data_IF_350435177158
#
_entry.id   IF_350435177158
#
_cell.length_a   1.000
_cell.length_b   1.000
_cell.length_c   1.000
_cell.angle_alpha   90.00
_cell.angle_beta   90.00
_cell.angle_gamma   90.00
#
_symmetry.space_group_name_H-M   'P 1'
#
loop_
_entity.id
_entity.type
_entity.pdbx_description
1 polymer ?
#
# COMPACT_ATOMS: atom_id res chain seq x y z
N UNK A 1 130.84 7.67 109.09
CA UNK A 1 129.66 8.35 109.18
C UNK A 1 129.35 8.91 107.76
N UNK A 2 129.67 7.67 106.79
CA UNK A 2 129.17 7.87 105.60
C UNK A 2 128.17 6.18 105.46
N UNK A 3 127.64 5.57 105.45
CA UNK A 3 127.01 4.63 105.28
C UNK A 3 125.80 4.89 106.18
N UNK A 4 125.31 5.81 106.78
CA UNK A 4 123.89 5.67 107.33
C UNK A 4 123.15 7.07 106.60
N UNK A 5 123.91 8.05 106.09
CA UNK A 5 123.52 8.98 104.60
C UNK A 5 123.09 8.25 103.28
N UNK A 6 124.11 7.43 103.27
CA UNK A 6 123.98 6.47 101.95
C UNK A 6 122.09 5.58 102.13
N UNK A 7 122.35 5.00 103.26
CA UNK A 7 121.13 4.20 104.00
C UNK A 7 119.75 4.68 104.02
N UNK A 8 119.72 5.74 104.18
CA UNK A 8 118.56 7.16 104.73
C UNK A 8 118.24 7.65 103.01
N UNK A 9 119.14 7.95 102.21
CA UNK A 9 118.78 8.52 100.68
C UNK A 9 118.36 7.32 100.08
N UNK A 10 119.05 5.97 100.18
CA UNK A 10 118.38 4.84 99.70
C UNK A 10 116.83 4.59 99.94
N UNK A 11 116.24 4.71 101.42
CA UNK A 11 115.46 4.34 101.88
C UNK A 11 114.41 5.73 101.48
N UNK A 12 114.55 7.04 101.14
CA UNK A 12 114.03 8.27 100.52
C UNK A 12 113.45 8.42 98.96
N UNK A 13 114.84 7.30 98.42
CA UNK A 13 114.16 6.77 97.09
C UNK A 13 113.51 5.38 96.95
N UNK A 14 113.62 4.52 97.56
CA UNK A 14 112.68 3.61 97.54
C UNK A 14 111.26 4.07 98.10
N UNK A 15 111.31 4.77 98.71
CA UNK A 15 109.58 5.58 99.47
C UNK A 15 109.16 6.33 98.54
N UNK A 16 109.93 7.32 98.17
CA UNK A 16 109.73 7.92 96.70
C UNK A 16 108.91 6.80 95.63
N UNK A 17 109.99 5.66 95.35
CA UNK A 17 109.32 5.04 94.30
C UNK A 17 108.05 4.54 94.46
N UNK A 18 108.09 3.89 95.45
CA UNK A 18 107.20 2.92 96.15
C UNK A 18 105.35 4.08 96.06
N UNK A 19 105.38 5.30 96.49
CA UNK A 19 104.24 6.23 96.24
C UNK A 19 104.27 6.12 94.61
N UNK A 20 105.35 6.70 93.65
CA UNK A 20 105.04 6.92 92.37
C UNK A 20 104.42 5.48 91.43
N UNK A 21 104.97 4.10 92.48
CA UNK A 21 104.01 2.98 91.95
C UNK A 21 102.63 2.72 92.52
N UNK A 22 102.29 3.62 93.78
CA UNK A 22 101.05 3.51 94.21
C UNK A 22 100.40 4.54 93.37
N UNK A 23 100.73 5.54 93.20
CA UNK A 23 99.84 6.82 92.61
C UNK A 23 99.80 6.20 90.69
N UNK A 24 100.64 5.22 90.28
CA UNK A 24 100.73 4.73 89.27
C UNK A 24 99.54 3.47 89.01
N UNK A 25 99.35 2.81 89.75
CA UNK A 25 98.12 2.07 90.21
C UNK A 25 97.11 2.58 90.75
N UNK A 26 97.01 3.51 91.42
CA UNK A 26 95.23 4.37 91.51
C UNK A 26 95.10 5.08 90.52
N UNK A 27 96.37 5.69 89.43
CA UNK A 27 95.68 5.90 88.02
C UNK A 27 95.93 5.07 87.04
N UNK A 28 95.95 3.98 87.35
CA UNK A 28 95.48 2.34 86.16
C UNK A 28 94.40 2.15 86.60
N UNK A 29 93.94 1.81 88.39
CA UNK A 29 92.67 1.67 88.66
C UNK A 29 91.91 2.44 87.80
N UNK A 30 91.64 3.75 88.27
CA UNK A 30 90.65 4.65 87.57
C UNK A 30 90.74 4.50 86.12
N UNK A 31 91.89 4.24 85.33
CA UNK A 31 91.68 4.20 84.00
C UNK A 31 90.71 3.20 83.44
N UNK A 32 90.82 2.35 84.09
CA UNK A 32 90.16 0.76 84.30
C UNK A 32 88.71 0.78 84.60
N UNK A 33 88.69 1.96 85.70
CA UNK A 33 87.00 2.02 86.19
C UNK A 33 86.07 3.14 85.15
N UNK A 34 87.13 3.57 83.85
CA UNK A 34 86.69 4.51 83.24
C UNK A 34 86.43 3.77 81.75
N UNK A 35 87.53 2.69 81.57
CA UNK A 35 87.23 2.25 80.34
C UNK A 35 85.46 0.95 80.62
N UNK A 36 85.41 0.49 81.77
CA UNK A 36 84.72 -0.86 82.12
C UNK A 36 82.98 0.46 81.87
N UNK A 37 83.29 1.57 82.77
CA UNK A 37 82.07 2.50 82.36
C UNK A 37 82.04 2.66 80.66
N UNK A 38 83.02 3.15 80.06
CA UNK A 38 82.91 3.46 78.46
C UNK A 38 81.96 1.99 77.57
N UNK A 39 83.04 0.83 78.37
CA UNK A 39 82.09 -0.38 78.04
C UNK A 39 81.05 -0.50 77.41
N UNK A 40 80.45 -0.38 79.43
CA UNK A 40 78.85 -0.43 79.42
C UNK A 40 78.00 0.65 78.69
N UNK A 41 78.34 1.56 78.79
CA UNK A 41 77.61 2.62 77.77
C UNK A 41 77.73 2.00 76.36
N UNK A 42 79.15 1.91 76.01
CA UNK A 42 79.01 1.42 74.03
C UNK A 42 77.98 0.28 73.93
N UNK A 43 77.97 -1.07 75.14
CA UNK A 43 77.08 -2.09 74.83
C UNK A 43 75.40 -2.01 75.04
N UNK A 44 75.16 -0.89 75.76
CA UNK A 44 73.87 -0.35 76.08
C UNK A 44 73.71 0.43 74.50
N UNK A 45 74.36 0.90 74.33
CA UNK A 45 74.44 1.83 73.06
C UNK A 45 74.14 0.64 71.90
N UNK A 46 75.14 -0.27 72.09
CA UNK A 46 74.94 -1.52 70.47
C UNK A 46 73.66 -2.25 70.60
N UNK A 47 73.00 -2.08 72.04
CA UNK A 47 71.76 -2.95 72.63
C UNK A 47 70.67 -2.00 71.91
N UNK A 48 70.58 -0.86 71.83
CA UNK A 48 69.46 0.05 71.57
C UNK A 48 69.64 0.29 69.88
N UNK A 49 70.67 0.32 69.69
CA UNK A 49 71.36 0.12 68.35
C UNK A 49 70.54 -1.25 67.19
N UNK A 50 71.06 -2.19 67.97
CA UNK A 50 70.42 -3.21 67.44
C UNK A 50 68.74 -3.56 67.33
N UNK A 51 68.46 -2.66 68.52
CA UNK A 51 66.85 -2.94 69.00
C UNK A 51 65.82 -1.99 67.34
N UNK A 52 66.31 -0.85 67.36
CA UNK A 52 66.28 0.19 66.18
C UNK A 52 66.07 -0.16 64.76
N UNK A 53 67.55 -0.75 64.50
CA UNK A 53 67.88 -1.63 63.72
C UNK A 53 66.40 -2.74 63.55
N UNK A 54 66.38 -3.73 63.83
CA UNK A 54 65.47 -4.74 64.18
C UNK A 54 63.96 -3.76 63.74
N UNK A 55 63.86 -2.74 64.59
CA UNK A 55 62.58 -2.03 64.08
C UNK A 55 62.09 -1.88 62.98
N UNK A 56 63.40 -0.97 62.49
CA UNK A 56 63.06 -0.09 61.07
C UNK A 56 63.02 -1.87 60.11
N UNK A 57 63.59 -2.25 59.98
CA UNK A 57 64.04 -3.75 59.20
C UNK A 57 62.27 -4.00 59.59
N UNK A 58 61.54 -4.64 60.09
CA UNK A 58 60.22 -4.76 60.27
C UNK A 58 58.91 -3.88 60.06
N UNK A 59 59.64 -2.27 60.12
CA UNK A 59 59.23 -1.89 59.57
C UNK A 59 59.01 -1.36 57.64
N UNK A 60 60.67 -2.05 57.19
CA UNK A 60 60.49 -2.00 56.28
C UNK A 60 59.91 -2.84 55.29
N UNK A 61 60.09 -3.80 55.78
CA UNK A 61 59.16 -5.04 55.44
C UNK A 61 57.90 -4.98 55.21
N UNK A 62 57.15 -5.07 56.42
CA UNK A 62 55.37 -4.67 56.33
C UNK A 62 55.42 -3.58 55.07
N UNK A 63 56.24 -2.44 55.17
CA UNK A 63 55.94 -1.31 53.65
C UNK A 63 55.87 -2.06 52.42
N UNK A 64 57.41 -3.26 52.47
CA UNK A 64 57.52 -3.60 50.97
C UNK A 64 56.48 -4.83 51.22
N UNK A 65 55.42 -5.32 51.92
CA UNK A 65 54.63 -6.29 51.63
C UNK A 65 53.38 -5.34 51.33
N UNK A 66 52.89 -4.73 51.90
CA UNK A 66 52.19 -3.13 51.74
C UNK A 66 52.18 -3.16 50.10
N UNK A 67 53.34 -2.72 49.16
CA UNK A 67 53.71 -2.13 48.19
C UNK A 67 53.47 -3.28 47.11
N UNK A 68 53.58 -4.52 47.45
CA UNK A 68 53.38 -5.88 46.83
C UNK A 68 52.18 -5.85 46.49
N UNK A 69 51.33 -5.93 47.32
CA UNK A 69 49.75 -5.98 47.46
C UNK A 69 49.22 -4.76 47.08
N UNK A 70 49.51 -3.89 47.34
CA UNK A 70 48.97 -2.87 46.31
C UNK A 70 49.27 -2.93 45.04
N UNK A 71 50.61 -3.06 44.41
CA UNK A 71 50.84 -3.56 42.88
C UNK A 71 50.06 -4.34 42.54
N UNK A 72 49.79 -5.77 43.26
CA UNK A 72 48.89 -7.06 42.89
C UNK A 72 46.98 -6.26 42.46
N UNK A 73 46.97 -5.42 43.81
CA UNK A 73 45.64 -4.82 43.72
C UNK A 73 45.59 -4.00 42.56
N UNK A 74 45.99 -3.36 41.88
CA UNK A 74 46.25 -2.09 41.08
C UNK A 74 46.43 -2.83 39.19
N UNK A 75 47.05 -4.12 39.25
CA UNK A 75 47.31 -4.99 38.04
C UNK A 75 46.07 -5.75 37.63
N UNK A 76 45.33 -6.27 39.34
CA UNK A 76 43.99 -7.21 38.88
C UNK A 76 43.04 -6.08 38.81
N UNK A 77 43.15 -4.77 38.93
CA UNK A 77 42.01 -3.64 38.82
C UNK A 77 42.10 -3.45 37.24
N UNK A 78 43.27 -2.99 36.91
CA UNK A 78 43.85 -2.63 35.86
C UNK A 78 43.12 -3.87 34.18
N UNK A 79 43.68 -5.03 34.61
CA UNK A 79 42.97 -6.18 33.66
C UNK A 79 41.47 -6.45 34.01
N UNK A 80 40.80 -6.02 35.04
CA UNK A 80 39.56 -6.42 34.99
C UNK A 80 38.48 -5.46 34.37
N UNK A 81 39.38 -3.94 34.24
CA UNK A 81 39.17 -2.61 33.13
C UNK A 81 39.30 -3.11 32.19
N UNK A 82 40.64 -3.84 31.71
CA UNK A 82 40.82 -3.80 29.94
C UNK A 82 39.79 -5.02 29.62
N UNK A 83 39.42 -6.11 30.28
CA UNK A 83 38.29 -7.44 30.01
C UNK A 83 36.98 -6.34 29.91
N UNK A 84 36.70 -5.72 30.55
CA UNK A 84 35.50 -4.56 30.49
C UNK A 84 35.10 -4.41 29.10
N UNK A 85 36.41 -3.12 29.08
CA UNK A 85 36.18 -2.42 28.22
C UNK A 85 36.16 -3.44 26.47
N UNK A 86 37.51 -4.28 26.48
CA UNK A 86 37.24 -5.14 25.45
C UNK A 86 35.59 -5.89 24.66
N UNK A 87 35.16 -6.66 26.19
CA UNK A 87 33.84 -6.87 26.20
C UNK A 87 32.75 -6.24 25.12
N UNK A 88 33.20 -4.78 25.71
CA UNK A 88 31.65 -3.15 25.42
C UNK A 88 32.31 -3.06 24.21
N UNK A 89 33.55 -3.27 23.46
CA UNK A 89 33.98 -2.70 22.10
C UNK A 89 33.19 -4.36 20.77
N UNK A 90 33.63 -4.85 21.78
CA UNK A 90 33.23 -6.35 20.88
C UNK A 90 31.54 -6.06 20.97
N UNK A 91 30.98 -6.11 22.11
CA UNK A 91 29.82 -5.67 21.98
C UNK A 91 29.10 -4.71 20.77
N UNK A 92 29.61 -3.68 21.01
CA UNK A 92 29.13 -2.29 20.29
C UNK A 92 29.57 -2.73 18.21
N UNK A 93 30.88 -3.52 18.38
CA UNK A 93 31.30 -4.05 16.83
C UNK A 93 30.40 -5.08 16.25
N UNK A 94 29.72 -5.79 16.82
CA UNK A 94 28.30 -6.36 16.79
C UNK A 94 27.26 -6.01 16.49
N UNK A 95 27.07 -5.11 17.26
CA UNK A 95 25.83 -4.09 17.28
C UNK A 95 25.77 -3.77 15.99
N UNK A 96 27.00 -2.74 15.91
CA UNK A 96 27.38 -2.00 14.48
C UNK A 96 27.21 -2.85 13.17
N UNK A 97 27.69 -3.82 13.20
CA UNK A 97 27.91 -4.91 12.20
C UNK A 97 26.73 -5.63 11.91
N UNK A 98 25.40 -5.88 12.60
CA UNK A 98 24.04 -6.48 12.74
C UNK A 98 23.10 -4.75 11.97
N UNK A 99 23.46 -3.41 12.31
CA UNK A 99 23.02 -2.15 11.71
C UNK A 99 23.31 -1.93 10.14
N UNK A 100 24.44 -2.64 9.83
CA UNK A 100 24.97 -2.43 8.79
C UNK A 100 24.50 -3.48 7.60
N UNK A 101 24.45 -4.66 8.33
CA UNK A 101 23.96 -5.36 7.17
C UNK A 101 22.37 -5.34 6.96
N UNK A 102 21.95 -4.88 8.53
CA UNK A 102 20.03 -4.45 7.81
C UNK A 102 19.79 -3.41 6.95
N UNK A 103 20.57 -2.44 7.51
CA UNK A 103 20.91 -1.30 6.05
C UNK A 103 21.36 -1.74 4.66
N UNK A 104 21.88 -2.25 4.54
CA UNK A 104 22.70 -2.93 3.32
C UNK A 104 21.31 -3.97 2.68
N UNK A 105 20.53 -4.35 3.60
CA UNK A 105 19.67 -5.28 2.91
C UNK A 105 18.32 -4.43 2.49
N UNK A 106 18.33 -3.71 3.42
CA UNK A 106 16.98 -2.50 2.87
C UNK A 106 17.00 -1.59 1.77
N UNK A 107 18.57 -1.78 1.36
CA UNK A 107 18.89 -1.07 0.15
C UNK A 107 19.15 -1.35 -0.96
N UNK A 108 19.01 -2.73 -0.57
CA UNK A 108 19.18 -3.94 -2.10
C UNK A 108 17.84 -4.14 -1.88
N UNK A 109 17.32 -3.80 -1.40
CA UNK A 109 15.75 -4.08 -1.44
C UNK A 109 14.59 -2.97 -1.90
N UNK A 110 15.36 -1.98 -2.12
CA UNK A 110 14.55 -0.32 -2.38
C UNK A 110 15.38 -0.28 -3.78
N UNK A 111 16.59 -0.86 -3.91
CA UNK A 111 17.44 -0.68 -5.35
C UNK A 111 16.53 -1.61 -6.54
N UNK A 112 15.90 -2.16 -5.83
CA UNK A 112 15.43 -3.84 -6.37
C UNK A 112 13.78 -3.17 -6.98
N UNK A 113 13.26 -2.80 -6.31
CA UNK A 113 11.90 -1.92 -6.18
C UNK A 113 11.91 -0.82 -7.55
N UNK A 114 13.12 0.27 -7.17
CA UNK A 114 13.82 0.67 -8.12
C UNK A 114 13.60 0.40 -9.25
N UNK A 115 14.32 -0.53 -9.60
CA UNK A 115 14.44 -1.46 -10.61
C UNK A 115 13.08 -1.84 -11.68
N UNK A 116 12.61 -2.47 -10.77
CA UNK A 116 11.24 -2.74 -10.83
C UNK A 116 10.29 -1.45 -11.81
N UNK A 117 9.93 -0.50 -10.82
CA UNK A 117 9.35 0.49 -11.15
C UNK A 117 9.79 1.32 -12.54
N UNK A 118 11.23 1.46 -12.53
CA UNK A 118 12.40 2.19 -13.96
C UNK A 118 11.87 1.40 -15.12
N UNK A 119 11.67 -0.04 -14.66
CA UNK A 119 11.37 -1.14 -15.98
C UNK A 119 10.11 -1.43 -16.07
N UNK A 120 8.71 -0.75 -15.85
CA UNK A 120 7.75 -0.71 -15.74
C UNK A 120 7.27 0.70 -16.64
N UNK A 121 8.61 2.10 -16.35
CA UNK A 121 7.34 3.08 -16.89
C UNK A 121 7.78 2.57 -18.61
N UNK A 122 8.54 2.39 -19.40
CA UNK A 122 8.34 2.46 -20.52
C UNK A 122 6.95 1.85 -21.24
N UNK A 123 7.04 0.16 -20.99
CA UNK A 123 5.82 -0.52 -21.07
C UNK A 123 4.47 0.88 -20.67
N UNK A 124 4.41 1.47 -20.02
CA UNK A 124 3.30 2.33 -19.48
C UNK A 124 3.41 3.22 -20.54
N UNK A 125 4.42 3.88 -20.95
CA UNK A 125 4.74 5.17 -21.91
C UNK A 125 4.20 4.41 -23.30
N UNK A 126 4.51 3.89 -23.88
CA UNK A 126 4.14 2.96 -25.10
C UNK A 126 2.27 2.51 -25.09
N UNK A 127 1.92 1.87 -23.80
CA UNK A 127 0.48 1.71 -23.62
C UNK A 127 -0.25 3.44 -23.72
N UNK A 128 0.20 4.33 -23.45
CA UNK A 128 -0.17 5.34 -23.86
C UNK A 128 -0.43 6.26 -24.83
N UNK A 129 0.94 5.92 -25.46
CA UNK A 129 1.10 6.37 -26.76
C UNK A 129 0.10 5.84 -28.00
N UNK A 130 0.24 4.18 -27.54
CA UNK A 130 -0.95 3.27 -28.44
C UNK A 130 -2.55 3.79 -28.21
N UNK A 131 -2.70 3.78 -27.01
CA UNK A 131 -4.35 4.44 -26.78
C UNK A 131 -4.37 5.96 -27.22
N UNK A 132 -3.44 6.86 -27.36
CA UNK A 132 -3.62 8.15 -27.68
C UNK A 132 -3.63 8.11 -28.98
N UNK A 133 -2.93 7.31 -29.75
CA UNK A 133 -3.26 6.90 -31.37
C UNK A 133 -4.66 6.13 -31.82
N UNK A 134 -5.07 5.21 -30.95
CA UNK A 134 -6.52 4.38 -30.92
C UNK A 134 -7.67 6.02 -31.00
N UNK A 135 -7.29 6.63 -29.62
CA UNK A 135 -8.23 7.41 -29.33
C UNK A 135 -8.25 9.02 -30.66
N UNK A 136 -7.10 8.74 -31.72
CA UNK A 136 -7.17 10.11 -32.35
C UNK A 136 -7.87 9.29 -33.77
N UNK A 137 -7.71 8.04 -34.07
CA UNK A 137 -8.39 7.22 -35.30
C UNK A 137 -9.92 7.26 -34.56
N UNK A 138 -10.22 7.22 -33.72
CA UNK A 138 -11.68 6.99 -33.23
C UNK A 138 -12.42 8.45 -33.15
N UNK A 139 -11.32 9.54 -33.36
CA UNK A 139 -12.12 10.87 -33.38
C UNK A 139 -12.13 11.01 -34.21
N UNK A 140 -11.39 10.91 -34.97
CA UNK A 140 -11.35 11.36 -36.83
C UNK A 140 -12.31 10.35 -37.77
N UNK A 141 -12.71 9.19 -36.93
CA UNK A 141 -13.72 8.33 -37.78
C UNK A 141 -14.69 8.91 -37.17
N UNK A 142 -15.29 9.22 -35.97
CA UNK A 142 -16.52 10.01 -35.37
C UNK A 142 -16.86 11.48 -36.22
N UNK A 143 -15.68 12.25 -36.54
CA UNK A 143 -15.37 13.63 -37.19
C UNK A 143 -16.10 12.86 -38.62
N UNK A 144 -15.62 12.50 -39.23
CA UNK A 144 -16.34 11.86 -40.90
C UNK A 144 -17.11 11.41 -40.92
N UNK A 145 -17.76 10.50 -39.66
CA UNK A 145 -19.32 10.24 -39.72
C UNK A 145 -20.21 11.48 -39.07
N UNK A 146 -19.75 12.16 -38.64
CA UNK A 146 -20.86 13.42 -38.13
C UNK A 146 -21.01 14.16 -39.37
N UNK A 147 -20.13 14.36 -40.27
CA UNK A 147 -20.08 15.62 -41.37
C UNK A 147 -21.05 14.40 -42.59
N UNK A 148 -20.50 13.17 -42.96
CA UNK A 148 -21.45 12.46 -43.31
C UNK A 148 -23.42 12.16 -43.09
N UNK A 149 -23.40 12.46 -41.83
CA UNK A 149 -25.00 12.64 -41.23
C UNK A 149 -25.02 13.82 -41.68
N UNK A 150 -24.52 15.07 -41.47
CA UNK A 150 -24.87 16.19 -41.88
C UNK A 150 -25.33 16.75 -43.36
N UNK A 151 -24.75 16.04 -44.07
CA UNK A 151 -24.46 16.09 -45.70
C UNK A 151 -26.01 15.28 -46.17
N UNK A 152 -26.25 14.24 -45.12
CA UNK A 152 -27.70 13.55 -45.51
C UNK A 152 -28.98 14.37 -44.73
N UNK A 153 -28.09 14.64 -43.67
CA UNK A 153 -29.74 15.96 -42.89
C UNK A 153 -30.07 17.02 -44.14
N UNK A 154 -28.87 16.98 -44.83
CA UNK A 154 -28.89 18.47 -45.41
C UNK A 154 -29.69 17.70 -46.92
N UNK A 155 -29.38 16.85 -47.13
CA UNK A 155 -29.97 16.30 -48.46
C UNK A 155 -31.57 15.96 -48.54
N UNK A 156 -31.68 15.54 -47.51
CA UNK A 156 -33.41 15.08 -47.08
C UNK A 156 -34.30 16.17 -46.55
N UNK A 157 -33.47 17.23 -46.52
CA UNK A 157 -34.00 18.60 -45.69
C UNK A 157 -34.25 18.91 -47.25
N UNK A 158 -33.28 19.14 -48.12
CA UNK A 158 -33.45 19.68 -49.66
C UNK A 158 -34.76 19.19 -50.78
N UNK A 159 -34.91 17.83 -50.47
CA UNK A 159 -35.80 17.16 -50.91
C UNK A 159 -37.41 17.37 -50.14
N UNK A 160 -36.94 17.40 -48.59
CA UNK A 160 -38.45 17.71 -48.46
C UNK A 160 -38.89 19.01 -48.20
N UNK A 161 -38.19 19.87 -48.85
CA UNK A 161 -38.92 21.27 -49.55
C UNK A 161 -39.22 21.10 -50.75
N UNK A 162 -38.64 20.36 -51.61
CA UNK A 162 -39.21 19.80 -53.15
C UNK A 162 -40.08 19.83 -52.91
N UNK A 163 -40.19 18.29 -52.42
CA UNK A 163 -41.73 17.71 -52.19
C UNK A 163 -43.19 18.29 -51.50
N UNK A 164 -42.88 19.65 -50.47
CA UNK A 164 -43.63 20.44 -49.94
C UNK A 164 -43.89 21.03 -51.08
N UNK A 165 -43.31 22.02 -51.82
CA UNK A 165 -43.30 23.27 -53.30
C UNK A 165 -43.98 22.13 -54.35
N UNK A 166 -43.79 20.94 -54.75
CA UNK A 166 -44.32 20.19 -55.49
C UNK A 166 -45.79 19.92 -55.16
N UNK A 167 -46.28 19.75 -53.74
CA UNK A 167 -47.91 19.29 -53.07
C UNK A 167 -48.22 20.70 -53.31
N UNK A 168 -47.78 22.13 -52.91
CA UNK A 168 -48.36 23.39 -52.97
C UNK A 168 -48.70 23.60 -54.17
N UNK A 169 -47.62 23.46 -55.35
CA UNK A 169 -47.93 23.78 -56.48
C UNK A 169 -49.29 22.53 -57.26
N UNK A 170 -49.24 21.26 -56.95
CA UNK A 170 -50.51 20.70 -56.89
C UNK A 170 -51.79 21.06 -56.42
N UNK A 171 -51.68 21.26 -54.98
CA UNK A 171 -52.86 21.87 -54.62
C UNK A 171 -53.26 23.28 -55.41
N UNK A 172 -52.56 24.27 -55.57
CA UNK A 172 -53.39 25.51 -56.70
C UNK A 172 -53.57 25.21 -57.97
N UNK A 173 -53.15 23.87 -58.88
CA UNK A 173 -53.49 23.46 -59.89
C UNK A 173 -55.13 22.53 -60.11
N UNK A 174 -55.39 22.40 -58.66
CA UNK A 174 -56.65 21.55 -58.38
C UNK A 174 -57.64 22.44 -58.37
N UNK A 175 -56.85 23.68 -57.42
CA UNK A 175 -58.10 25.04 -57.22
C UNK A 175 -58.08 25.81 -58.25
N UNK A 176 -57.56 25.72 -59.43
CA UNK A 176 -58.15 26.23 -60.39
C UNK A 176 -58.73 25.33 -61.17
N UNK A 177 -58.21 24.15 -61.54
CA UNK A 177 -59.27 22.96 -62.00
C UNK A 177 -60.67 23.11 -61.76
N UNK A 178 -60.45 22.97 -60.29
CA UNK A 178 -62.29 23.23 -59.15
C UNK A 178 -63.03 24.48 -59.59
N UNK A 179 -61.79 25.64 -60.17
CA UNK A 179 -63.24 27.00 -60.40
C UNK A 179 -63.45 26.78 -61.85
N UNK A 180 -62.74 26.41 -62.71
CA UNK A 180 -63.09 26.17 -63.79
C UNK A 180 -64.11 24.89 -64.22
N UNK A 181 -63.81 24.31 -63.64
CA UNK A 181 -65.33 23.07 -63.40
C UNK A 181 -66.76 23.62 -62.80
N UNK A 182 -66.63 24.73 -61.87
CA UNK A 182 -67.41 25.64 -61.20
C UNK A 182 -68.13 26.42 -62.21
N UNK A 183 -67.35 27.49 -63.33
CA UNK A 183 -67.80 27.99 -64.26
C UNK A 183 -68.61 27.38 -65.58
N UNK A 184 -67.61 26.14 -65.96
CA UNK A 184 -68.50 25.08 -66.81
C UNK A 184 -69.98 24.34 -65.99
N UNK A 185 -69.81 24.26 -65.04
CA UNK A 185 -71.57 23.43 -64.11
C UNK A 185 -72.41 24.95 -64.26
N UNK A 186 -71.71 26.46 -63.97
CA UNK A 186 -72.75 27.51 -64.12
C UNK A 186 -73.38 27.62 -65.87
N UNK A 187 -72.23 27.15 -66.59
CA UNK A 187 -72.69 27.49 -67.67
C UNK A 187 -73.63 26.51 -68.20
N UNK A 188 -73.53 24.99 -68.00
CA UNK A 188 -74.21 23.92 -68.00
C UNK A 188 -75.85 24.43 -67.46
N UNK A 189 -75.83 24.44 -66.28
CA UNK A 189 -76.50 25.17 -65.68
C UNK A 189 -77.41 26.34 -65.88
N UNK A 190 -77.15 27.21 -66.67
CA UNK A 190 -77.61 28.23 -67.80
C UNK A 190 -78.19 27.92 -68.76
N UNK A 191 -77.47 26.65 -69.68
CA UNK A 191 -78.16 26.11 -71.32
C UNK A 191 -79.11 25.62 -70.48
N UNK A 192 -79.09 24.33 -69.41
CA UNK A 192 -80.40 23.84 -69.12
C UNK A 192 -81.53 24.69 -68.88
N UNK A 193 -81.52 25.58 -68.26
CA UNK A 193 -82.26 26.62 -67.90
C UNK A 193 -83.41 26.96 -69.17
N UNK A 194 -82.36 27.70 -70.41
CA UNK A 194 -82.70 27.80 -71.48
C UNK A 194 -83.35 27.08 -72.12
N UNK A 195 -82.86 25.98 -72.23
CA UNK A 195 -83.73 24.59 -72.69
C UNK A 195 -84.91 24.45 -71.89
N UNK A 196 -85.03 24.37 -71.04
CA UNK A 196 -86.44 24.13 -69.98
C UNK A 196 -87.26 25.62 -70.54
N UNK A 197 -87.02 26.72 -70.51
CA UNK A 197 -87.73 27.91 -71.11
C UNK A 197 -88.40 27.68 -72.45
N UNK A 198 -87.23 26.82 -73.53
CA UNK A 198 -87.78 26.65 -74.56
C UNK A 198 -88.35 25.36 -74.83
N UNK A 199 -88.12 24.66 -74.33
CA UNK A 199 -89.21 23.39 -73.97
C UNK A 199 -90.30 23.60 -73.42
N UNK A 200 -90.44 24.77 -72.25
CA UNK A 200 -92.35 25.27 -71.34
C UNK A 200 -92.70 25.98 -72.40
N UNK A 201 -91.57 26.44 -73.58
CA UNK A 201 -92.36 27.39 -74.76
C UNK A 201 -92.82 26.04 -75.70
N UNK A 202 -92.98 24.84 -75.54
CA UNK A 202 -92.88 23.52 -76.47
C UNK A 202 -93.68 22.71 -75.91
N UNK A 203 -94.18 22.64 -74.48
CA UNK A 203 -95.41 22.02 -73.80
C UNK A 203 -95.10 19.97 -74.25
N UNK A 204 -93.83 19.54 -73.14
CA UNK A 204 -93.91 17.91 -73.31
C UNK A 204 -93.00 17.68 -71.77
N UNK A 205 -93.96 16.56 -71.46
CA UNK A 205 -93.87 15.85 -69.87
C UNK A 205 -92.63 15.02 -69.56
N UNK A 206 -92.22 14.61 -68.07
CA UNK A 206 -91.13 14.33 -68.02
C UNK A 206 -91.36 12.74 -67.69
N UNK A 207 -91.15 11.72 -68.01
CA UNK A 207 -90.97 10.33 -67.92
C UNK A 207 -89.83 9.54 -67.76
N UNK A 208 -88.24 9.82 -68.47
CA UNK A 208 -87.37 9.34 -68.18
C UNK A 208 -86.85 9.40 -66.36
N UNK A 209 -86.88 10.75 -65.86
CA UNK A 209 -86.43 11.11 -65.40
C UNK A 209 -86.24 10.15 -63.61
N UNK A 210 -87.02 9.34 -63.22
CA UNK A 210 -87.22 8.74 -61.83
C UNK A 210 -86.69 7.46 -61.89
N UNK A 211 -86.62 6.87 -63.17
CA UNK A 211 -85.02 5.85 -63.16
C UNK A 211 -83.81 6.32 -63.51
N UNK A 212 -83.33 7.11 -63.31
CA UNK A 212 -82.05 7.86 -63.61
C UNK A 212 -81.99 8.13 -62.28
N UNK A 213 -82.89 8.69 -61.41
CA UNK A 213 -82.87 9.09 -60.38
C UNK A 213 -82.52 8.05 -59.16
N UNK A 214 -82.97 6.94 -59.13
CA UNK A 214 -83.08 5.98 -58.40
C UNK A 214 -81.80 5.70 -58.36
N UNK A 215 -81.10 5.62 -60.07
CA UNK A 215 -79.96 4.81 -59.61
C UNK A 215 -78.57 5.65 -59.96
N UNK A 216 -78.93 7.24 -59.52
CA UNK A 216 -77.95 7.93 -58.80
C UNK A 216 -78.05 8.16 -57.41
N UNK A 217 -79.43 7.73 -56.60
CA UNK A 217 -79.05 7.62 -55.45
C UNK A 217 -78.51 6.50 -54.82
N UNK A 218 -78.43 5.40 -55.31
CA UNK A 218 -78.19 3.72 -55.51
C UNK A 218 -75.94 4.06 -55.15
N UNK A 219 -75.78 4.95 -56.63
CA UNK A 219 -74.66 5.31 -56.55
C UNK A 219 -73.95 6.05 -55.40
N UNK A 220 -74.64 7.24 -55.67
CA UNK A 220 -74.23 8.24 -54.39
C UNK A 220 -74.29 7.43 -52.91
N UNK A 221 -75.03 6.35 -52.27
CA UNK A 221 -74.57 5.46 -51.40
C UNK A 221 -73.40 4.60 -50.90
N UNK A 222 -73.28 4.11 -52.38
CA UNK A 222 -71.86 3.28 -52.50
C UNK A 222 -70.47 4.14 -53.05
N UNK A 223 -70.84 5.48 -53.61
CA UNK A 223 -69.69 6.29 -53.17
C UNK A 223 -68.98 6.79 -51.71
N UNK A 224 -70.43 7.08 -50.75
CA UNK A 224 -70.29 7.00 -49.71
C UNK A 224 -69.48 6.17 -48.49
N UNK A 225 -70.07 4.53 -49.08
CA UNK A 225 -69.81 3.67 -48.03
C UNK A 225 -68.33 3.55 -48.63
N UNK A 226 -67.72 3.64 -50.20
CA UNK A 226 -66.34 3.55 -50.31
C UNK A 226 -65.13 4.77 -49.78
N UNK A 227 -66.07 5.89 -49.26
CA UNK A 227 -64.94 7.05 -48.84
C UNK A 227 -64.90 6.50 -47.36
N UNK A 228 -66.38 5.95 -46.24
CA UNK A 228 -65.85 5.42 -45.07
C UNK A 228 -64.92 4.77 -44.75
N UNK A 229 -64.95 3.60 -45.84
CA UNK A 229 -64.23 2.38 -45.33
C UNK A 229 -62.79 2.76 -45.74
N UNK A 230 -62.76 3.62 -46.70
CA UNK A 230 -61.46 4.18 -47.02
C UNK A 230 -60.81 4.73 -45.47
N UNK A 231 -62.05 6.22 -44.97
CA UNK A 231 -60.60 6.91 -44.38
C UNK A 231 -60.67 5.68 -42.74
N UNK A 232 -61.78 5.18 -42.64
CA UNK A 232 -61.57 3.25 -41.95
C UNK A 232 -59.95 2.70 -41.58
N UNK A 233 -59.67 2.65 -42.85
CA UNK A 233 -58.50 2.05 -43.39
C UNK A 233 -57.37 2.78 -43.05
N UNK A 234 -57.43 4.23 -43.12
CA UNK A 234 -56.56 4.75 -42.70
C UNK A 234 -56.17 5.37 -41.67
N UNK A 235 -57.24 5.54 -40.88
CA UNK A 235 -57.52 5.27 -39.06
C UNK A 235 -56.89 3.94 -38.62
N UNK A 236 -57.08 2.71 -39.25
CA UNK A 236 -56.73 1.98 -38.14
C UNK A 236 -55.52 1.53 -38.61
N UNK A 237 -54.27 2.10 -39.69
CA UNK A 237 -53.22 2.26 -40.51
C UNK A 237 -52.20 2.84 -39.32
N UNK A 238 -52.88 4.65 -38.92
CA UNK A 238 -52.32 5.55 -38.58
C UNK A 238 -52.38 4.87 -36.79
N UNK A 239 -53.20 3.85 -36.33
CA UNK A 239 -53.20 3.35 -35.36
C UNK A 239 -51.86 1.91 -35.02
N UNK A 240 -52.26 1.65 -36.26
CA UNK A 240 -50.98 0.02 -36.20
C UNK A 240 -49.57 1.15 -36.71
N UNK A 241 -49.17 2.31 -36.97
CA UNK A 241 -48.14 2.72 -37.18
C UNK A 241 -47.68 3.11 -35.75
N UNK A 242 -48.98 3.71 -34.58
CA UNK A 242 -48.26 4.08 -33.58
C UNK A 242 -48.13 3.27 -32.52
N UNK A 243 -49.05 2.08 -32.32
CA UNK A 243 -48.25 0.92 -32.05
C UNK A 243 -47.15 0.40 -32.08
N UNK A 244 -46.68 0.01 -33.84
CA UNK A 244 -45.46 -0.09 -33.96
C UNK A 244 -44.77 0.86 -33.07
N UNK A 245 -44.78 2.10 -33.32
CA UNK A 245 -43.99 3.34 -32.68
C UNK A 245 -43.85 2.73 -30.98
N UNK A 246 -45.27 2.45 -30.16
CA UNK A 246 -44.54 2.13 -28.98
C UNK A 246 -44.19 0.88 -28.15
N UNK A 247 -43.96 -0.51 -29.52
CA UNK A 247 -43.35 -1.53 -29.16
C UNK A 247 -41.65 -1.07 -29.34
N UNK A 248 -41.46 -0.47 -30.25
CA UNK A 248 -40.00 0.44 -30.84
C UNK A 248 -39.64 1.39 -29.41
N UNK A 249 -39.85 2.00 -28.97
CA UNK A 249 -40.05 2.78 -27.83
C UNK A 249 -39.90 1.89 -26.31
N UNK A 250 -40.50 0.78 -26.42
CA UNK A 250 -40.50 -0.04 -25.19
C UNK A 250 -39.16 -0.83 -24.75
N UNK A 251 -38.96 -1.38 -26.61
CA UNK A 251 -37.33 -2.16 -26.61
C UNK A 251 -36.57 -1.29 -26.39
N UNK A 252 -36.34 0.11 -26.54
CA UNK A 252 -35.42 0.81 -26.67
C UNK A 252 -35.28 1.26 -25.09
N UNK A 253 -36.22 1.77 -24.18
CA UNK A 253 -36.29 1.59 -23.10
C UNK A 253 -35.88 0.35 -22.04
N UNK A 254 -36.52 -0.98 -22.47
CA UNK A 254 -35.87 -2.22 -22.38
C UNK A 254 -33.94 -2.23 -22.08
N UNK A 255 -33.60 -1.75 -23.46
CA UNK A 255 -32.07 -2.00 -23.68
C UNK A 255 -31.51 -0.76 -22.98
N UNK A 256 -32.04 0.28 -22.88
CA UNK A 256 -31.37 1.68 -21.87
C UNK A 256 -31.30 0.91 -20.25
N UNK A 257 -32.65 0.22 -20.02
CA UNK A 257 -32.10 -0.04 -19.39
C UNK A 257 -31.23 -1.28 -18.04
N UNK A 258 -30.94 -1.44 -19.51
CA UNK A 258 -30.14 -2.78 -19.46
C UNK A 258 -28.69 -2.25 -19.26
N UNK A 259 -28.54 -1.33 -20.03
CA UNK A 259 -27.31 -0.88 -20.51
C UNK A 259 -26.92 0.12 -19.20
N UNK A 260 -27.71 1.05 -18.71
CA UNK A 260 -27.69 2.38 -17.60
C UNK A 260 -27.50 1.16 -16.05
N UNK A 261 -28.34 -0.29 -16.10
CA UNK A 261 -28.06 -0.69 -14.10
C UNK A 261 -26.81 -0.71 -14.54
N UNK A 262 -26.14 -0.68 -12.56
CA UNK A 262 -25.25 -0.21 -12.31
C UNK A 262 -24.43 -2.11 -11.65
N UNK A 263 -23.29 -2.48 -12.52
CA UNK A 263 -22.71 -3.51 -12.65
C UNK A 263 -23.28 -4.60 -11.40
N UNK A 264 -23.22 -4.14 -9.88
CA UNK A 264 -23.87 -4.30 -8.30
C UNK A 264 -24.73 -4.96 -8.51
N UNK A 265 -25.82 -4.83 -9.46
CA UNK A 265 -27.41 -5.56 -9.85
C UNK A 265 -27.83 -6.42 -10.72
N UNK A 266 -26.16 -6.78 -11.24
CA UNK A 266 -26.30 -8.04 -12.45
C UNK A 266 -26.58 -9.51 -11.61
N UNK A 267 -26.98 -10.17 -12.81
CA UNK A 267 -26.73 -11.83 -11.91
C UNK A 267 -24.97 -11.73 -12.13
N UNK A 268 -23.81 -11.50 -13.56
CA UNK A 268 -23.06 -11.95 -13.33
C UNK A 268 -22.52 -11.29 -12.27
N UNK A 269 -22.30 -10.43 -11.50
CA UNK A 269 -21.87 -9.43 -9.75
C UNK A 269 -22.45 -10.40 -9.02
N UNK A 270 -22.96 -11.14 -8.89
CA UNK A 270 -23.62 -12.15 -7.97
C UNK A 270 -23.09 -13.52 -7.68
N UNK A 271 -22.58 -13.86 -9.41
CA UNK A 271 -21.78 -14.91 -9.87
C UNK A 271 -20.20 -14.52 -9.08
N UNK A 272 -19.92 -13.06 -9.39
CA UNK A 272 -18.29 -13.06 -9.24
C UNK A 272 -18.42 -12.45 -7.65
N UNK A 273 -19.64 -12.70 -6.62
CA UNK A 273 -19.38 -12.04 -5.34
C UNK A 273 -18.84 -13.04 -4.28
N UNK A 274 -18.66 -14.40 -4.76
CA UNK A 274 -17.91 -15.29 -4.10
C UNK A 274 -16.42 -15.34 -4.89
N UNK A 275 -15.46 -14.19 -3.99
CA UNK A 275 -14.40 -14.30 -4.69
C UNK A 275 -13.66 -15.50 -4.84
N UNK A 276 -12.60 -15.68 -5.72
CA UNK A 276 -12.03 -16.48 -5.64
C UNK A 276 -11.10 -16.61 -4.56
N UNK A 277 -10.76 -15.43 -4.11
CA UNK A 277 -10.00 -15.66 -2.84
C UNK A 277 -10.45 -16.12 -1.50
N UNK A 278 -12.12 -16.11 -1.52
CA UNK A 278 -12.83 -16.67 -0.35
C UNK A 278 -12.66 -18.07 -0.13
N UNK A 279 -13.02 -18.70 -1.59
CA UNK A 279 -12.91 -19.90 -1.89
C UNK A 279 -11.64 -20.69 -1.81
N UNK A 280 -10.27 -20.09 -2.59
CA UNK A 280 -9.32 -20.29 -1.71
C UNK A 280 -8.70 -20.16 -0.38
N UNK A 281 -9.25 -19.77 0.24
CA UNK A 281 -8.97 -19.25 1.57
C UNK A 281 -9.85 -20.62 2.26
N UNK A 282 -11.31 -20.67 1.94
CA UNK A 282 -11.75 -22.00 2.11
C UNK A 282 -11.21 -23.62 2.07
N UNK A 283 -10.60 -23.59 0.80
CA UNK A 283 -10.07 -24.82 0.67
C UNK A 283 -8.77 -25.19 1.54
N UNK A 284 -7.97 -23.95 1.54
CA UNK A 284 -6.73 -23.79 2.31
C UNK A 284 -7.47 -24.39 3.76
N UNK A 285 -7.86 -23.84 4.11
CA UNK A 285 -8.32 -23.84 5.85
C UNK A 285 -9.06 -25.33 6.26
N UNK A 286 -9.64 -25.94 5.43
CA UNK A 286 -10.23 -27.09 5.30
C UNK A 286 -9.00 -28.01 4.75
N UNK A 287 -8.06 -28.27 3.96
CA UNK A 287 -6.38 -28.72 3.83
C UNK A 287 -5.89 -28.88 5.23
N UNK A 288 -5.48 -27.71 6.09
CA UNK A 288 -5.36 -27.51 7.23
C UNK A 288 -5.61 -28.31 8.60
N UNK A 289 -7.41 -28.21 8.69
CA UNK A 289 -8.19 -29.03 9.05
C UNK A 289 -7.83 -30.66 8.85
N UNK A 290 -7.87 -30.90 7.79
CA UNK A 290 -7.82 -32.61 7.26
C UNK A 290 -6.32 -33.05 7.87
N UNK A 291 -5.22 -32.29 7.79
CA UNK A 291 -3.81 -32.48 8.00
C UNK A 291 -3.58 -32.46 9.73
N UNK A 292 -4.22 -32.25 10.31
CA UNK A 292 -4.40 -31.94 11.51
C UNK A 292 -5.31 -33.15 12.59
N UNK A 293 -6.13 -33.32 11.73
CA UNK A 293 -7.19 -34.72 11.81
C UNK A 293 -6.59 -35.89 11.26
N UNK A 294 -5.73 -35.88 10.27
CA UNK A 294 -4.63 -36.99 10.03
C UNK A 294 -3.67 -37.36 11.26
N UNK A 295 -3.25 -36.07 11.38
CA UNK A 295 -2.07 -36.55 12.39
C UNK A 295 -2.75 -36.92 14.04
N UNK A 296 -4.03 -36.70 13.85
CA UNK A 296 -4.57 -36.73 15.45
C UNK A 296 -5.01 -38.12 15.09
N UNK A 297 -5.42 -38.54 14.03
CA UNK A 297 -6.02 -40.11 13.96
C UNK A 297 -5.07 -40.80 14.01
N UNK A 298 -3.63 -40.51 13.22
CA UNK A 298 -2.49 -41.26 12.94
C UNK A 298 -1.87 -41.50 14.71
N UNK A 299 -1.67 -40.47 15.86
CA UNK A 299 -1.70 -40.85 17.51
C UNK A 299 -2.72 -41.73 17.86
N UNK A 300 -3.93 -41.62 17.32
CA UNK A 300 -5.28 -42.82 17.91
C UNK A 300 -4.38 -44.00 17.76
N UNK A 301 -4.32 -44.10 16.51
CA UNK A 301 -3.77 -45.40 15.57
C UNK A 301 -2.80 -46.01 16.52
N UNK A 302 -1.91 -45.39 16.88
CA UNK A 302 -0.72 -45.84 17.40
C UNK A 302 -0.89 -46.34 18.57
N UNK A 303 -1.43 -45.35 19.71
CA UNK A 303 -2.10 -45.55 21.28
C UNK A 303 -3.17 -46.88 20.97
N UNK A 304 -3.60 -47.31 20.09
CA UNK A 304 -4.90 -48.23 19.93
C UNK A 304 -3.98 -49.77 19.89
N UNK A 305 -2.74 -49.47 18.46
CA UNK A 305 -2.28 -50.53 18.15
C UNK A 305 -1.02 -51.11 19.89
N UNK A 306 -1.44 -50.37 20.52
CA UNK A 306 -0.44 -50.44 21.57
C UNK A 306 -1.04 -51.22 22.64
N UNK A 307 -2.12 -50.74 23.19
CA UNK A 307 -3.23 -50.71 23.90
C UNK A 307 -4.29 -51.84 23.96
N UNK A 308 -4.86 -52.06 22.91
CA UNK A 308 -5.39 -52.91 22.28
C UNK A 308 -5.84 -53.06 20.76
N UNK A 309 -5.00 -53.96 19.90
CA UNK A 309 -5.25 -53.52 18.56
C UNK A 309 -6.56 -54.02 17.73
N UNK A 310 -7.40 -55.64 18.47
CA UNK A 310 -8.36 -55.83 17.87
C UNK A 310 -9.81 -54.62 18.13
N UNK A 311 -9.45 -53.28 18.52
CA UNK A 311 -10.05 -52.34 18.36
C UNK A 311 -10.16 -51.76 17.05
N UNK A 312 -9.40 -52.47 16.08
CA UNK A 312 -9.00 -51.70 14.53
C UNK A 312 -9.46 -52.88 13.60
N UNK A 313 -9.94 -53.74 14.49
CA UNK A 313 -10.70 -54.95 12.78
C UNK A 313 -11.76 -54.60 12.52
N UNK A 314 -11.61 -53.91 11.27
CA UNK A 314 -12.85 -53.58 10.15
C UNK A 314 -13.49 -55.10 9.86
N UNK A 315 -14.89 -54.80 10.60
CA UNK A 315 -15.55 -55.99 10.50
C UNK A 315 -16.48 -56.36 8.82
#
# INVERSE_FOLDING_TARGET
MTLDTMSDLTRDILEMADNDITDKVLLLERRVAELEKESEASGEQHSRLRQENLHLVHRANALEEQLKEQEVHTDEQLQQETRRHKEAVSKLERERGMELEYLQARLQQLDEENSELRSCVPCLRANIERLEEEKRKLQDETEAMCDRLKDETESRRKMSDKLSHERHQSQKEKECMQELIEDLRKQLEHLQLYKLEAESKRGRTPGAGLQEYQARTREAELEQEIRRLKQDNRSLKEQNDELNGQIINLSIQGAKSLMSAPFSDSLAAEINSVSRTELMEAVHKQEEINYRLQDYIDKIIVAIMESNPSILEVK
#
